data_IF_869415063528
#
_entry.id   IF_869415063528
#
_cell.length_a   1.000
_cell.length_b   1.000
_cell.length_c   1.000
_cell.angle_alpha   90.00
_cell.angle_beta   90.00
_cell.angle_gamma   90.00
#
_symmetry.space_group_name_H-M   'P 1'
#
loop_
_entity.id
_entity.type
_entity.pdbx_description
1 polymer ?
#
# COMPACT_ATOMS: atom_id res chain seq x y z
N UNK A 1 31.63 10.71 -20.75
CA UNK A 1 31.11 9.51 -20.90
C UNK A 1 29.68 9.45 -20.15
N UNK A 2 28.33 9.25 -20.82
CA UNK A 2 27.26 9.17 -19.82
C UNK A 2 26.93 7.77 -20.07
N UNK A 3 27.10 6.67 -19.59
CA UNK A 3 26.75 6.09 -19.61
C UNK A 3 25.32 5.80 -18.81
N UNK A 4 24.48 5.53 -19.71
CA UNK A 4 22.86 5.36 -19.55
C UNK A 4 22.95 4.13 -18.86
N UNK A 5 22.55 3.71 -17.94
CA UNK A 5 22.26 2.55 -16.93
C UNK A 5 20.86 2.17 -17.58
N UNK A 6 20.45 0.97 -18.37
CA UNK A 6 18.86 0.98 -18.46
C UNK A 6 18.15 0.45 -17.10
N UNK A 7 17.47 1.47 -16.95
CA UNK A 7 16.58 1.21 -16.14
C UNK A 7 16.01 -0.03 -15.26
N UNK A 8 15.66 -0.48 -14.12
CA UNK A 8 15.55 -1.87 -13.87
C UNK A 8 13.58 -1.64 -14.46
N UNK A 9 13.14 -2.78 -14.90
CA UNK A 9 12.01 -3.40 -15.71
C UNK A 9 11.23 -4.36 -14.46
N UNK A 10 10.75 -4.01 -13.09
CA UNK A 10 10.52 -5.37 -12.49
C UNK A 10 8.65 -5.36 -13.01
N UNK A 11 8.08 -6.79 -13.01
CA UNK A 11 6.89 -6.87 -13.14
C UNK A 11 6.79 -8.36 -12.21
N UNK A 12 5.80 -8.10 -11.27
CA UNK A 12 5.48 -8.76 -9.90
C UNK A 12 4.18 -8.83 -9.70
N UNK A 13 4.13 -10.45 -8.98
CA UNK A 13 2.67 -10.79 -8.49
C UNK A 13 3.32 -11.12 -6.62
N UNK A 14 3.29 -10.12 -6.03
CA UNK A 14 3.23 -10.35 -4.84
C UNK A 14 1.97 -10.40 -4.18
N UNK A 15 2.10 -11.32 -3.59
CA UNK A 15 1.51 -12.02 -2.51
C UNK A 15 -0.07 -12.56 -2.71
N UNK A 16 -0.56 -13.63 -2.22
CA UNK A 16 -2.28 -13.92 -1.39
C UNK A 16 -1.61 -13.81 -0.16
N UNK A 17 -1.89 -12.53 0.61
CA UNK A 17 -2.18 -12.67 2.37
C UNK A 17 -2.75 -13.29 2.64
N UNK A 18 -3.65 -14.26 3.89
CA UNK A 18 -4.56 -14.33 4.48
C UNK A 18 -4.02 -13.82 5.88
N UNK A 19 -5.10 -13.01 6.81
CA UNK A 19 -4.84 -12.47 7.70
C UNK A 19 -6.13 -13.12 8.69
N UNK A 20 -5.36 -14.97 9.09
CA UNK A 20 -6.52 -15.87 9.93
C UNK A 20 -6.51 -15.65 11.19
N UNK A 21 -6.56 -14.79 12.46
CA UNK A 21 -6.62 -14.95 13.58
C UNK A 21 -5.15 -13.77 13.68
N UNK A 22 -5.11 -12.53 13.46
CA UNK A 22 -4.09 -11.82 13.79
C UNK A 22 -3.96 -10.59 14.65
N UNK A 23 -3.53 -10.69 15.94
CA UNK A 23 -3.44 -10.41 16.72
C UNK A 23 -2.53 -8.82 16.87
N UNK A 24 -3.39 -8.42 16.79
CA UNK A 24 -2.20 -6.38 16.43
C UNK A 24 -2.54 -6.00 17.86
N UNK A 25 -0.99 -5.68 18.55
CA UNK A 25 -1.77 -4.70 19.82
C UNK A 25 -1.61 -3.23 18.93
N UNK A 26 -2.81 -2.82 18.73
CA UNK A 26 -2.59 -1.13 18.20
C UNK A 26 -2.57 -0.37 18.91
N UNK A 27 -2.02 0.89 19.19
CA UNK A 27 -2.14 1.57 20.31
C UNK A 27 -3.62 2.68 19.25
N UNK A 28 -4.50 2.11 20.39
CA UNK A 28 -5.77 2.49 20.07
C UNK A 28 -6.70 3.14 20.65
N UNK A 29 -6.68 4.25 20.21
CA UNK A 29 -8.03 5.05 20.64
C UNK A 29 -8.69 5.12 21.80
N UNK A 30 -8.40 4.89 22.93
CA UNK A 30 -8.81 5.14 24.03
C UNK A 30 -7.46 5.85 24.90
N UNK A 31 -7.97 6.52 25.65
CA UNK A 31 -6.44 6.97 26.38
C UNK A 31 -7.13 7.33 27.67
N UNK A 32 -6.59 6.35 28.66
CA UNK A 32 -6.59 6.16 29.78
C UNK A 32 -6.67 8.00 30.76
N UNK A 33 -7.14 8.06 32.25
CA UNK A 33 -7.12 8.84 32.74
C UNK A 33 -6.28 10.27 32.88
N UNK A 34 -5.03 9.47 32.44
CA UNK A 34 -3.91 10.58 32.11
C UNK A 34 -3.65 10.79 30.74
N UNK A 35 -4.39 10.73 29.73
CA UNK A 35 -4.60 10.89 28.66
C UNK A 35 -3.50 9.96 27.56
N UNK A 36 -2.62 9.11 28.09
CA UNK A 36 -2.13 8.42 27.75
C UNK A 36 -2.52 7.12 26.74
N UNK A 37 -2.56 7.05 25.29
CA UNK A 37 -3.16 6.16 24.50
C UNK A 37 -2.94 4.12 25.13
N UNK A 38 -3.73 3.74 25.34
CA UNK A 38 -3.59 2.33 26.13
C UNK A 38 -3.73 1.61 25.07
N UNK A 39 -3.01 0.20 24.77
CA UNK A 39 -2.75 -0.79 23.39
C UNK A 39 -4.04 -1.55 23.79
N UNK A 40 -4.94 -1.26 23.02
CA UNK A 40 -6.16 -2.54 22.91
C UNK A 40 -5.87 -3.40 21.87
N UNK A 41 -5.73 -4.65 22.72
CA UNK A 41 -5.62 -5.73 21.61
C UNK A 41 -7.01 -6.34 20.86
N UNK A 42 -6.38 -5.92 19.30
CA UNK A 42 -7.65 -6.11 18.57
C UNK A 42 -7.15 -7.54 17.91
N UNK A 43 -8.11 -8.58 18.06
CA UNK A 43 -8.13 -9.88 16.93
C UNK A 43 -8.93 -9.70 16.23
N UNK A 44 -8.05 -9.40 14.55
CA UNK A 44 -8.36 -9.76 13.70
C UNK A 44 -9.00 -11.46 13.61
N UNK A 45 -10.12 -11.65 12.62
CA UNK A 45 -10.47 -13.09 12.19
C UNK A 45 -11.14 -12.98 10.88
N UNK A 46 -10.95 -14.06 10.42
CA UNK A 46 -11.59 -14.39 8.80
C UNK A 46 -10.79 -13.90 8.14
N UNK A 47 -10.73 -13.92 6.67
CA UNK A 47 -10.28 -13.86 5.35
C UNK A 47 -10.15 -12.98 4.96
N UNK A 48 -9.02 -11.96 4.71
CA UNK A 48 -8.80 -10.43 4.16
C UNK A 48 -7.31 -11.21 3.21
N UNK A 49 -8.12 -11.42 1.77
CA UNK A 49 -6.97 -11.95 0.42
C UNK A 49 -6.27 -10.60 0.07
N UNK A 50 -5.55 -10.04 -0.02
CA UNK A 50 -4.86 -9.18 -1.30
C UNK A 50 -4.50 -9.65 -2.43
N UNK A 51 -4.50 -9.25 -3.54
CA UNK A 51 -4.08 -9.68 -4.57
C UNK A 51 -2.87 -8.45 -5.57
N UNK A 52 -1.89 -8.77 -5.52
CA UNK A 52 -0.81 -7.15 -6.00
C UNK A 52 -0.58 -7.85 -7.01
N UNK A 53 -0.41 -7.00 -7.85
CA UNK A 53 0.44 -6.91 -9.30
C UNK A 53 0.84 -5.86 -9.35
N UNK A 54 1.87 -6.02 -9.86
CA UNK A 54 2.82 -4.33 -9.90
C UNK A 54 4.09 -4.35 -10.95
N UNK A 55 4.08 -3.19 -11.81
CA UNK A 55 5.07 -3.09 -12.69
C UNK A 55 5.75 -1.92 -12.22
N UNK A 56 7.23 -1.85 -12.46
CA UNK A 56 8.08 -0.37 -12.67
C UNK A 56 8.73 -0.41 -13.55
N UNK A 57 8.93 0.89 -14.63
CA UNK A 57 9.75 1.10 -15.32
C UNK A 57 10.66 2.24 -14.53
N UNK A 58 11.95 1.78 -14.41
CA UNK A 58 12.75 3.01 -13.88
C UNK A 58 13.49 3.39 -14.71
N UNK A 59 14.32 4.40 -15.07
CA UNK A 59 14.77 4.96 -15.63
C UNK A 59 16.43 6.15 -14.82
N UNK A 60 17.35 5.97 -15.21
CA UNK A 60 18.40 6.87 -14.88
C UNK A 60 19.30 7.51 -15.34
N UNK A 61 19.33 8.99 -15.48
CA UNK A 61 20.16 9.46 -16.29
C UNK A 61 21.19 10.66 -15.71
N UNK A 62 21.98 10.26 -15.33
CA UNK A 62 23.01 11.28 -14.86
C UNK A 62 22.57 11.07 -13.50
N UNK A 63 22.31 12.58 -12.73
CA UNK A 63 22.07 13.02 -11.51
C UNK A 63 20.75 13.10 -10.89
N UNK A 64 19.39 12.53 -12.35
CA UNK A 64 18.11 12.12 -12.63
C UNK A 64 17.76 10.93 -12.36
N UNK A 65 17.05 10.61 -11.43
CA UNK A 65 16.22 9.25 -11.44
C UNK A 65 14.74 9.51 -12.02
N UNK A 66 13.33 8.79 -12.90
CA UNK A 66 12.39 8.35 -13.07
C UNK A 66 11.91 7.20 -12.84
N UNK A 67 11.19 6.79 -11.80
CA UNK A 67 10.34 5.30 -11.43
C UNK A 67 8.91 5.81 -12.13
N UNK A 68 8.14 4.99 -12.96
CA UNK A 68 7.03 4.95 -13.21
C UNK A 68 6.33 3.43 -12.86
N UNK A 69 5.19 3.92 -11.77
CA UNK A 69 4.82 2.33 -10.89
C UNK A 69 3.30 2.31 -11.54
N UNK A 70 3.09 1.47 -11.82
CA UNK A 70 1.88 0.55 -12.42
C UNK A 70 1.05 -0.26 -11.83
N UNK A 71 0.11 -0.86 -12.39
CA UNK A 71 -0.49 -2.46 -11.79
C UNK A 71 -1.97 -2.15 -10.16
N UNK A 72 -2.36 -3.23 -10.08
CA UNK A 72 -3.64 -3.37 -9.23
C UNK A 72 -2.90 -3.88 -8.09
N UNK A 73 -4.04 -3.42 -6.69
CA UNK A 73 -4.29 -4.05 -5.74
C UNK A 73 -5.12 -3.76 -5.59
N UNK A 74 -5.80 -5.59 -5.13
CA UNK A 74 -7.22 -5.63 -5.20
C UNK A 74 -6.87 -6.87 -3.31
N UNK A 75 -8.25 -5.98 -2.31
CA UNK A 75 -8.24 -6.70 -0.99
C UNK A 75 -9.58 -6.66 -1.06
N UNK A 76 -9.81 -8.02 -0.94
CA UNK A 76 -11.13 -8.45 -0.65
C UNK A 76 -11.29 -9.19 0.74
N UNK A 77 -12.70 -9.10 1.17
CA UNK A 77 -12.84 -9.59 2.65
C UNK A 77 -14.21 -10.38 2.99
N UNK A 78 -13.63 -11.98 3.22
CA UNK A 78 -14.64 -12.23 3.71
C UNK A 78 -14.78 -12.93 5.09
N UNK A 79 -16.23 -12.80 6.13
CA UNK A 79 -16.42 -12.97 7.40
C UNK A 79 -15.48 -12.50 8.62
N UNK A 80 -14.75 -11.26 7.60
CA UNK A 80 -13.90 -10.86 8.66
C UNK A 80 -14.24 -10.10 9.48
N UNK A 81 -14.15 -10.23 10.72
CA UNK A 81 -14.43 -9.53 12.34
C UNK A 81 -12.92 -8.90 12.98
N UNK A 82 -13.65 -7.97 13.50
CA UNK A 82 -12.47 -7.15 14.88
C UNK A 82 -13.17 -7.26 15.86
N UNK A 83 -12.62 -8.23 16.95
CA UNK A 83 -12.87 -8.09 18.65
C UNK A 83 -14.81 -8.71 18.19
N UNK A 84 -14.60 -9.63 17.08
CA UNK A 84 -16.06 -10.30 17.33
C UNK A 84 -16.96 -9.38 16.44
N UNK A 85 -16.85 -8.72 16.02
CA UNK A 85 -17.77 -7.42 15.51
C UNK A 85 -17.34 -8.19 13.40
N UNK A 86 -18.64 -8.48 13.08
CA UNK A 86 -18.46 -8.75 12.19
C UNK A 86 -18.74 -6.95 10.97
N UNK A 87 -17.83 -7.08 9.99
CA UNK A 87 -17.52 -5.67 9.48
C UNK A 87 -18.29 -6.25 8.04
N UNK A 88 -18.94 -5.38 7.31
CA UNK A 88 -19.11 -5.67 5.60
C UNK A 88 -17.89 -6.33 5.12
N UNK A 89 -18.27 -7.13 4.43
CA UNK A 89 -17.62 -7.78 2.91
C UNK A 89 -17.31 -6.83 2.32
N UNK A 90 -16.03 -6.26 1.78
CA UNK A 90 -15.73 -5.48 0.41
C UNK A 90 -14.91 -6.71 -0.12
N UNK A 91 -14.95 -5.26 -1.70
CA UNK A 91 -13.74 -6.12 -2.67
C UNK A 91 -13.47 -5.03 -3.07
N UNK A 92 -12.01 -3.88 -2.82
CA UNK A 92 -11.42 -2.80 -3.20
C UNK A 92 -10.34 -3.30 -4.47
N UNK A 93 -10.18 -2.85 -5.44
CA UNK A 93 -9.17 -2.42 -6.74
C UNK A 93 -8.94 -1.13 -6.90
N UNK A 94 -7.57 -0.99 -6.45
CA UNK A 94 -6.76 0.02 -6.52
C UNK A 94 -5.82 -0.15 -7.60
N UNK A 95 -6.15 0.64 -9.20
CA UNK A 95 -5.40 0.80 -9.87
C UNK A 95 -4.73 1.76 -10.30
N UNK A 96 -3.34 1.80 -9.77
CA UNK A 96 -1.89 2.51 -10.34
C UNK A 96 -1.83 2.62 -11.53
N UNK A 97 -2.16 4.37 -12.55
CA UNK A 97 -2.18 4.01 -13.65
C UNK A 97 -0.99 4.92 -14.73
N UNK A 98 0.49 4.41 -14.88
CA UNK A 98 1.87 5.15 -14.74
C UNK A 98 1.53 6.26 -12.99
N UNK A 99 1.67 6.05 -11.52
CA UNK A 99 2.31 6.95 -11.20
C UNK A 99 3.62 7.08 -10.91
N UNK A 100 4.14 8.61 -11.01
CA UNK A 100 5.06 8.79 -11.14
C UNK A 100 6.51 9.60 -10.17
N UNK A 101 7.05 8.65 -9.75
CA UNK A 101 8.48 9.33 -9.08
C UNK A 101 9.10 9.72 -9.68
N UNK A 102 9.96 10.80 -9.92
CA UNK A 102 11.13 11.49 -9.94
C UNK A 102 12.12 12.34 -8.71
N UNK A 103 13.20 12.01 -8.92
CA UNK A 103 14.47 12.78 -8.01
C UNK A 103 15.59 13.16 -8.46
N UNK A 104 15.95 14.57 -8.57
CA UNK A 104 17.83 14.92 -8.72
C UNK A 104 18.15 15.32 -8.18
N UNK A 105 19.45 14.61 -8.07
CA UNK A 105 20.41 14.90 -6.97
C UNK A 105 21.00 16.72 -7.85
N UNK A 106 21.02 17.63 -6.93
CA UNK A 106 21.19 19.12 -7.57
C UNK A 106 22.87 19.44 -6.95
N UNK A 107 22.97 18.56 -5.58
CA UNK A 107 24.41 19.30 -5.26
C UNK A 107 24.50 17.90 -4.14
N UNK A 108 25.94 17.57 -3.98
CA UNK A 108 26.32 16.14 -3.19
C UNK A 108 25.09 16.33 -1.76
N UNK A 109 23.87 14.89 -1.74
CA UNK A 109 23.85 14.61 -0.75
C UNK A 109 22.59 15.34 -0.78
N UNK A 110 22.03 16.82 -1.57
CA UNK A 110 20.41 16.94 -1.53
C UNK A 110 19.88 17.04 -2.86
N UNK A 111 18.73 16.34 -2.44
CA UNK A 111 17.24 15.89 -3.46
C UNK A 111 16.29 16.71 -3.70
N UNK A 112 15.47 17.02 -4.69
CA UNK A 112 14.90 17.46 -5.15
C UNK A 112 13.51 16.23 -5.57
N UNK A 113 12.79 15.71 -5.20
CA UNK A 113 11.89 15.19 -5.47
C UNK A 113 10.41 15.43 -6.03
N UNK A 114 10.05 14.72 -7.04
CA UNK A 114 8.43 15.01 -7.14
C UNK A 114 7.65 13.83 -6.52
N UNK A 115 6.74 13.50 -6.56
CA UNK A 115 5.42 12.38 -6.56
C UNK A 115 3.95 12.56 -7.46
N UNK A 116 3.73 11.83 -8.18
CA UNK A 116 2.57 12.02 -8.77
C UNK A 116 1.98 10.73 -8.46
N UNK A 117 0.52 10.87 -7.92
CA UNK A 117 0.05 9.44 -7.87
C UNK A 117 -1.23 9.67 -8.76
N UNK A 118 -1.64 8.59 -9.57
CA UNK A 118 -2.52 8.38 -10.44
C UNK A 118 -3.34 6.80 -10.00
N UNK A 119 -4.00 6.82 -9.12
CA UNK A 119 -5.11 6.27 -8.98
C UNK A 119 -6.27 6.37 -9.03
N UNK A 120 -7.21 5.01 -9.44
CA UNK A 120 -8.49 4.94 -9.54
C UNK A 120 -8.62 3.75 -8.76
N UNK A 121 -9.91 4.26 -7.91
CA UNK A 121 -10.28 3.21 -6.86
C UNK A 121 -11.72 2.78 -7.03
N UNK A 122 -11.81 1.52 -7.53
CA UNK A 122 -13.10 0.74 -7.79
C UNK A 122 -13.70 -0.25 -6.67
N UNK A 123 -14.80 -0.20 -6.05
CA UNK A 123 -15.27 -1.40 -5.00
C UNK A 123 -16.41 -1.54 -4.42
N UNK A 124 -16.91 -2.60 -3.99
CA UNK A 124 -18.39 -2.52 -3.59
C UNK A 124 -18.17 -2.77 -1.79
N UNK A 125 -18.98 -2.61 -1.15
CA UNK A 125 -19.36 -3.12 -0.02
C UNK A 125 -20.40 -4.01 0.38
N UNK A 126 -20.85 -4.89 0.90
CA UNK A 126 -21.95 -5.63 0.83
C UNK A 126 -22.15 -5.79 2.66
N UNK A 127 -23.08 -5.04 3.06
CA UNK A 127 -23.38 -4.91 4.67
C UNK A 127 -23.88 -3.80 5.07
N UNK A 128 -24.74 -3.85 6.11
CA UNK A 128 -25.08 -2.28 6.78
C UNK A 128 -23.40 -2.28 7.81
N UNK A 129 -23.22 -0.55 7.19
CA UNK A 129 -22.69 -0.23 7.95
C UNK A 129 -23.20 -0.26 9.62
#
# INVERSE_FOLDING_TARGET
MTNSKHGDHVDSDDLNWTYDNCKENTAGSVVDANGVAVLVPLTYSGTVIRTLHWKRAKTVSGNFEKSILSGTDRIRSSNYTINKETLPTFDLTFTRNDSIYSQTEYSPGKIRAVLEIRVTVVGSSMGKL
#
